data_IF_383296921940
#
_entry.id   IF_383296921940
#
_cell.length_a   1.000
_cell.length_b   1.000
_cell.length_c   1.000
_cell.angle_alpha   90.00
_cell.angle_beta   90.00
_cell.angle_gamma   90.00
#
_symmetry.space_group_name_H-M   'P 1'
#
loop_
_entity.id
_entity.type
_entity.pdbx_description
1 polymer ?
#
# COMPACT_ATOMS: atom_id res chain seq x y z
N UNK A 1 -69.44 -8.24 -37.86
CA UNK A 1 -70.21 -9.07 -37.59
C UNK A 1 -69.14 -10.61 -38.42
N UNK A 2 -68.53 -11.54 -37.59
CA UNK A 2 -69.27 -12.59 -37.16
C UNK A 2 -69.27 -13.51 -38.57
N UNK A 3 -69.01 -14.76 -38.47
CA UNK A 3 -68.54 -15.68 -37.26
C UNK A 3 -67.58 -16.72 -37.60
N UNK A 4 -66.53 -17.34 -36.52
CA UNK A 4 -66.42 -18.70 -35.83
C UNK A 4 -66.62 -19.75 -36.77
N UNK A 5 -65.89 -20.97 -37.13
CA UNK A 5 -64.61 -21.27 -35.85
C UNK A 5 -63.88 -22.68 -36.18
N UNK A 6 -62.44 -22.81 -35.86
CA UNK A 6 -61.48 -23.29 -35.66
C UNK A 6 -61.45 -24.90 -35.52
N UNK A 7 -60.38 -25.50 -35.34
CA UNK A 7 -59.86 -26.49 -35.76
C UNK A 7 -59.42 -27.70 -36.65
N UNK A 8 -59.04 -28.87 -37.20
CA UNK A 8 -58.08 -28.92 -35.85
C UNK A 8 -56.25 -30.04 -36.26
N UNK A 9 -55.48 -29.71 -35.79
CA UNK A 9 -53.95 -30.97 -35.96
C UNK A 9 -53.53 -31.17 -37.19
N UNK A 10 -51.92 -31.49 -37.32
CA UNK A 10 -51.21 -31.29 -36.67
C UNK A 10 -49.94 -32.11 -37.33
N UNK A 11 -48.23 -32.49 -37.54
CA UNK A 11 -47.63 -32.32 -36.13
C UNK A 11 -46.18 -32.34 -37.36
N UNK A 12 -45.22 -32.30 -35.96
CA UNK A 12 -43.36 -31.94 -36.77
C UNK A 12 -42.91 -31.59 -37.70
N UNK A 13 -41.80 -30.91 -37.87
CA UNK A 13 -40.27 -30.66 -37.01
C UNK A 13 -40.10 -29.23 -37.47
N UNK A 14 -39.14 -28.65 -36.38
CA UNK A 14 -38.11 -29.49 -35.90
C UNK A 14 -37.91 -28.26 -34.83
N UNK A 15 -37.14 -29.08 -33.57
CA UNK A 15 -36.94 -27.95 -32.16
C UNK A 15 -35.68 -28.72 -31.89
N UNK A 16 -33.79 -27.79 -31.79
CA UNK A 16 -33.06 -28.54 -31.08
C UNK A 16 -32.39 -26.58 -31.42
N UNK A 17 -32.69 -26.32 -30.40
CA UNK A 17 -31.45 -25.36 -30.21
C UNK A 17 -31.39 -25.22 -28.44
N UNK A 18 -29.91 -26.10 -28.12
CA UNK A 18 -30.12 -26.46 -26.51
C UNK A 18 -29.03 -25.50 -25.84
N UNK A 19 -28.84 -24.91 -25.01
CA UNK A 19 -28.14 -24.34 -23.61
C UNK A 19 -26.72 -24.21 -24.58
N UNK A 20 -26.76 -22.77 -23.89
CA UNK A 20 -24.85 -22.55 -23.67
C UNK A 20 -25.51 -20.94 -22.96
N UNK A 21 -25.90 -21.29 -21.60
CA UNK A 21 -26.01 -20.26 -19.93
C UNK A 21 -25.26 -21.06 -19.28
N UNK A 22 -23.87 -21.20 -19.32
CA UNK A 22 -23.34 -21.64 -18.03
C UNK A 22 -23.05 -20.42 -17.38
N UNK A 23 -23.62 -20.37 -15.97
CA UNK A 23 -23.06 -19.33 -15.22
C UNK A 23 -21.43 -18.74 -15.63
N UNK A 24 -21.27 -17.59 -15.80
CA UNK A 24 -20.09 -17.27 -15.91
C UNK A 24 -18.30 -17.59 -14.54
N UNK A 25 -17.70 -18.45 -15.40
CA UNK A 25 -16.37 -19.39 -14.70
C UNK A 25 -16.09 -18.21 -13.74
N UNK A 26 -16.37 -18.06 -12.07
CA UNK A 26 -15.45 -17.26 -11.53
C UNK A 26 -14.16 -17.26 -11.64
N UNK A 27 -13.56 -16.29 -11.85
CA UNK A 27 -12.46 -16.08 -12.45
C UNK A 27 -11.02 -16.06 -11.16
N UNK A 28 -10.90 -16.99 -11.17
CA UNK A 28 -9.62 -17.78 -10.21
C UNK A 28 -8.35 -16.58 -10.45
N UNK A 29 -8.29 -15.54 -9.38
CA UNK A 29 -7.10 -14.60 -9.32
C UNK A 29 -5.60 -15.92 -8.95
N UNK A 30 -4.18 -15.45 -9.27
CA UNK A 30 -3.22 -16.31 -8.37
C UNK A 30 -1.94 -15.77 -8.72
N UNK A 31 -1.34 -15.71 -7.57
CA UNK A 31 -0.21 -14.91 -7.32
C UNK A 31 0.84 -15.66 -8.00
N UNK A 32 1.48 -15.49 -9.19
CA UNK A 32 2.20 -15.40 -9.91
C UNK A 32 3.59 -15.57 -9.35
N UNK A 33 4.16 -14.64 -8.33
CA UNK A 33 5.15 -13.85 -7.61
C UNK A 33 5.22 -13.29 -6.98
N UNK A 34 5.62 -12.84 -5.65
CA UNK A 34 5.95 -11.47 -4.77
C UNK A 34 7.60 -11.01 -5.15
N UNK A 35 7.07 -9.54 -5.66
CA UNK A 35 8.44 -8.63 -4.86
C UNK A 35 8.55 -8.43 -3.35
N UNK A 36 9.40 -8.29 -2.82
CA UNK A 36 10.01 -8.27 -1.31
C UNK A 36 11.23 -6.70 -1.47
N UNK A 37 10.56 -5.84 -1.00
CA UNK A 37 11.53 -4.45 -1.08
C UNK A 37 12.13 -3.99 0.37
N UNK A 38 12.52 -3.95 0.74
CA UNK A 38 13.93 -3.89 1.62
C UNK A 38 14.53 -2.51 2.17
N UNK A 39 14.55 -1.93 3.50
CA UNK A 39 15.33 -0.33 3.34
C UNK A 39 16.53 -0.76 3.16
N UNK A 40 17.56 -1.84 3.52
CA UNK A 40 18.82 -1.56 3.79
C UNK A 40 19.41 -0.67 5.05
N UNK A 41 20.95 -0.64 5.36
CA UNK A 41 20.95 0.17 6.65
C UNK A 41 21.13 1.76 6.25
N UNK A 42 20.81 2.61 6.58
CA UNK A 42 20.72 4.01 6.71
C UNK A 42 22.27 4.16 6.50
N UNK A 43 22.43 5.15 5.53
CA UNK A 43 24.15 5.64 4.96
C UNK A 43 24.94 4.29 4.85
N UNK A 44 24.49 3.09 4.36
CA UNK A 44 25.17 2.09 3.89
C UNK A 44 24.87 1.80 1.90
N UNK A 45 23.92 2.46 1.83
CA UNK A 45 23.61 2.18 0.10
C UNK A 45 23.11 0.90 -0.54
N UNK A 46 22.60 -0.05 0.71
CA UNK A 46 22.43 -1.46 0.28
C UNK A 46 20.76 -2.20 0.61
N UNK A 47 20.34 -0.96 0.37
CA UNK A 47 19.00 -1.56 -0.29
C UNK A 47 18.63 -2.63 -1.87
N UNK A 48 17.77 -3.68 -1.19
CA UNK A 48 17.40 -4.49 -2.21
C UNK A 48 16.00 -4.61 -2.15
N UNK A 49 15.90 -5.52 -3.41
CA UNK A 49 14.58 -5.82 -4.08
C UNK A 49 14.60 -7.04 -4.36
N UNK A 50 14.60 -8.30 -3.62
CA UNK A 50 14.23 -9.69 -3.70
C UNK A 50 12.60 -10.06 -4.37
N UNK A 51 12.80 -11.22 -4.96
CA UNK A 51 11.35 -11.92 -5.70
C UNK A 51 11.17 -12.94 -4.90
N UNK A 52 9.99 -13.61 -4.53
CA UNK A 52 9.47 -15.20 -4.05
C UNK A 52 8.42 -15.70 -5.04
N UNK A 53 8.65 -17.30 -5.44
CA UNK A 53 7.61 -17.08 -5.71
C UNK A 53 6.99 -18.50 -4.63
N UNK A 54 5.61 -17.93 -4.91
CA UNK A 54 4.44 -19.14 -3.72
C UNK A 54 4.32 -20.39 -4.19
N UNK A 55 4.17 -20.82 -4.63
CA UNK A 55 4.20 -21.88 -5.86
C UNK A 55 5.53 -23.59 -5.72
N UNK A 56 6.40 -22.69 -5.15
CA UNK A 56 7.87 -23.89 -5.22
C UNK A 56 8.75 -22.93 -4.51
N UNK A 57 8.41 -22.06 -3.31
CA UNK A 57 9.15 -21.59 -2.44
C UNK A 57 10.58 -21.43 -2.56
N UNK A 58 10.76 -20.11 -3.74
CA UNK A 58 12.02 -20.19 -4.20
C UNK A 58 12.43 -18.86 -3.96
N UNK A 59 13.00 -18.16 -2.96
CA UNK A 59 13.13 -16.95 -2.68
C UNK A 59 14.58 -16.74 -3.85
N UNK A 60 14.83 -15.44 -4.37
CA UNK A 60 15.76 -15.00 -5.36
C UNK A 60 16.50 -13.34 -4.79
N UNK A 61 17.31 -12.85 -4.01
CA UNK A 61 17.34 -11.38 -3.65
C UNK A 61 18.05 -10.92 -5.00
N UNK A 62 18.41 -11.31 -6.34
CA UNK A 62 19.44 -10.82 -6.88
C UNK A 62 18.65 -10.63 -8.39
N UNK A 63 17.23 -10.38 -8.31
CA UNK A 63 16.30 -10.10 -9.58
C UNK A 63 17.12 -8.68 -9.83
N UNK A 64 16.90 -7.66 -9.17
CA UNK A 64 17.03 -5.75 -9.31
C UNK A 64 18.25 -6.39 -9.90
N UNK A 65 19.19 -6.60 -8.67
CA UNK A 65 20.68 -6.76 -9.04
C UNK A 65 21.43 -7.00 -10.72
N UNK A 66 20.63 -8.19 -10.86
CA UNK A 66 21.00 -8.70 -11.94
C UNK A 66 20.53 -7.61 -13.39
N UNK A 67 19.42 -6.95 -13.42
CA UNK A 67 18.99 -6.02 -14.63
C UNK A 67 19.75 -5.07 -14.03
N UNK A 68 20.41 -4.21 -13.13
CA UNK A 68 20.28 -2.69 -12.97
C UNK A 68 22.03 -2.95 -12.19
N UNK A 69 22.45 -3.82 -11.97
CA UNK A 69 24.02 -3.97 -11.70
C UNK A 69 24.55 -3.55 -10.42
N UNK A 70 23.75 -2.90 -9.43
CA UNK A 70 23.65 -2.95 -8.35
C UNK A 70 22.72 -2.95 -7.21
N UNK A 71 23.02 -1.85 -5.56
CA UNK A 71 21.31 -1.97 -5.47
C UNK A 71 21.02 -1.17 -5.78
N UNK A 72 19.60 -0.79 -5.25
CA UNK A 72 18.91 0.57 -5.97
C UNK A 72 18.86 2.16 -4.96
N UNK A 73 19.49 1.58 -3.99
CA UNK A 73 20.25 3.17 -2.55
C UNK A 73 20.19 2.98 -1.86
N UNK A 74 19.40 4.02 -0.69
CA UNK A 74 20.01 3.53 0.67
C UNK A 74 18.05 4.38 1.39
N UNK A 75 17.97 3.67 1.73
CA UNK A 75 16.56 3.54 2.76
C UNK A 75 15.08 3.77 1.38
N UNK A 76 15.06 2.45 1.06
CA UNK A 76 13.88 2.24 0.32
C UNK A 76 12.67 2.26 1.30
N UNK A 77 12.17 3.08 1.07
CA UNK A 77 11.26 3.81 1.82
C UNK A 77 9.74 3.31 2.04
N UNK A 78 9.07 3.55 0.83
CA UNK A 78 7.75 3.16 0.14
C UNK A 78 8.06 2.90 -1.09
N UNK A 79 6.96 2.50 -2.06
CA UNK A 79 6.78 1.53 -3.15
C UNK A 79 5.09 1.90 -3.45
N UNK A 80 5.45 2.47 -4.62
CA UNK A 80 4.28 3.10 -5.27
C UNK A 80 4.22 1.84 -6.51
N UNK A 81 2.91 1.17 -7.05
CA UNK A 81 3.24 0.30 -8.02
C UNK A 81 2.08 0.78 -8.69
N UNK A 82 1.81 1.74 -9.42
CA UNK A 82 1.17 2.29 -10.45
C UNK A 82 0.87 1.25 -11.77
N UNK A 83 -0.07 0.81 -11.78
CA UNK A 83 -0.88 0.24 -13.05
C UNK A 83 -1.37 0.70 -14.26
N UNK A 84 -1.55 2.10 -14.02
CA UNK A 84 -1.95 3.14 -14.77
C UNK A 84 -1.01 4.00 -15.71
N UNK A 85 0.48 3.48 -15.09
CA UNK A 85 1.55 4.44 -16.09
C UNK A 85 2.31 3.14 -16.27
N UNK A 86 2.30 1.88 -15.36
CA UNK A 86 2.89 0.74 -16.36
C UNK A 86 4.11 1.05 -15.44
N UNK A 87 4.77 1.29 -14.26
CA UNK A 87 5.49 2.13 -13.52
C UNK A 87 5.58 1.04 -11.97
N UNK A 88 6.54 1.35 -11.34
CA UNK A 88 7.16 1.42 -9.94
C UNK A 88 7.72 2.25 -9.71
N UNK A 89 7.29 3.09 -8.53
CA UNK A 89 7.90 4.01 -7.97
C UNK A 89 8.65 3.74 -6.79
N UNK A 90 10.17 3.61 -6.32
CA UNK A 90 10.51 3.06 -5.28
C UNK A 90 11.37 5.03 -4.17
N UNK A 91 10.71 5.16 -3.53
CA UNK A 91 11.13 6.24 -2.68
C UNK A 91 12.67 5.92 -1.93
N UNK A 92 13.41 6.67 -2.11
CA UNK A 92 14.41 5.66 -1.59
C UNK A 92 15.42 7.11 -0.49
N UNK A 93 14.51 7.31 0.64
CA UNK A 93 14.66 8.09 1.73
C UNK A 93 16.21 8.74 1.85
N UNK A 94 17.27 8.02 2.74
CA UNK A 94 18.87 8.03 2.41
C UNK A 94 19.32 8.41 1.39
N UNK A 95 18.88 7.99 -0.01
CA UNK A 95 19.31 8.55 -1.53
C UNK A 95 19.27 9.80 -1.55
N UNK A 96 17.81 10.59 -0.92
CA UNK A 96 17.20 11.63 -1.62
C UNK A 96 17.00 11.54 -3.24
N UNK A 97 16.04 10.78 -3.32
CA UNK A 97 15.36 10.43 -5.13
C UNK A 97 14.73 9.22 -4.74
N UNK A 98 13.51 9.21 -5.75
CA UNK A 98 12.40 8.28 -6.39
C UNK A 98 13.15 7.69 -7.78
N UNK A 99 13.30 6.08 -7.52
CA UNK A 99 13.91 5.42 -8.74
C UNK A 99 12.62 4.57 -9.14
N UNK A 100 12.54 5.33 -10.51
CA UNK A 100 11.18 5.01 -11.65
C UNK A 100 11.71 3.60 -12.51
N UNK A 101 11.05 2.74 -12.23
CA UNK A 101 10.90 1.26 -12.67
C UNK A 101 9.97 0.65 -13.37
N UNK A 102 10.20 -0.06 -14.55
CA UNK A 102 9.26 -0.95 -15.17
C UNK A 102 8.67 -1.91 -14.23
N UNK A 103 7.42 -2.24 -14.24
CA UNK A 103 7.52 -3.53 -13.12
C UNK A 103 8.03 -4.85 -13.51
N UNK A 104 8.37 -4.82 -14.09
CA UNK A 104 9.91 -5.64 -13.93
C UNK A 104 11.09 -5.50 -13.65
N UNK A 105 11.16 -4.27 -12.68
CA UNK A 105 12.21 -4.08 -11.62
C UNK A 105 13.78 -3.25 -12.36
N UNK A 106 13.31 -3.23 -13.70
CA UNK A 106 14.15 -2.70 -14.39
C UNK A 106 14.06 -0.85 -14.47
N UNK A 107 15.19 -0.23 -13.39
CA UNK A 107 15.50 1.15 -13.68
C UNK A 107 15.30 2.12 -14.49
N UNK A 108 14.62 3.09 -15.41
CA UNK A 108 14.63 3.84 -16.18
C UNK A 108 15.33 5.20 -16.30
N UNK A 109 14.96 5.86 -14.99
CA UNK A 109 15.12 7.17 -14.50
C UNK A 109 14.95 7.22 -13.30
N UNK A 110 15.32 8.37 -12.35
CA UNK A 110 15.36 8.92 -11.50
C UNK A 110 14.65 10.20 -11.23
N UNK A 111 13.72 10.54 -10.69
CA UNK A 111 13.52 12.44 -9.69
C UNK A 111 14.33 12.42 -8.64
N UNK A 112 15.14 13.39 -8.94
CA UNK A 112 15.75 13.88 -8.13
C UNK A 112 16.01 15.47 -8.01
N UNK A 113 15.70 16.48 -6.97
CA UNK A 113 16.03 17.86 -7.18
C UNK A 113 16.41 18.13 -6.15
N UNK A 114 17.21 19.20 -5.72
CA UNK A 114 18.02 19.98 -4.64
C UNK A 114 17.71 19.79 -3.20
N UNK A 115 16.23 20.20 -3.27
CA UNK A 115 15.33 19.92 -2.29
C UNK A 115 14.40 18.68 -1.66
N UNK A 116 14.84 18.24 -2.80
CA UNK A 116 14.64 16.93 -1.99
C UNK A 116 15.65 16.30 -1.20
N UNK A 117 14.99 15.85 0.20
CA UNK A 117 15.47 15.61 1.76
C UNK A 117 15.06 14.77 2.22
N UNK A 118 15.21 13.51 2.66
CA UNK A 118 14.20 12.34 2.87
C UNK A 118 12.94 12.36 3.16
N UNK A 119 12.67 12.24 1.12
CA UNK A 119 11.24 11.81 1.20
C UNK A 119 10.55 10.33 1.90
N UNK A 120 9.35 10.09 1.91
CA UNK A 120 8.52 9.72 2.46
C UNK A 120 7.65 8.63 1.87
N UNK A 121 7.06 9.19 1.05
CA UNK A 121 6.06 8.53 -0.26
C UNK A 121 5.74 9.53 -0.90
N UNK A 122 4.89 8.65 -2.39
CA UNK A 122 4.73 9.18 -3.44
C UNK A 122 3.42 8.93 -3.99
N UNK A 123 2.42 10.08 -4.01
CA UNK A 123 1.02 9.57 -4.70
C UNK A 123 1.17 9.97 -5.97
N UNK A 124 0.01 9.13 -6.79
CA UNK A 124 -0.20 9.66 -8.55
C UNK A 124 -1.36 9.93 -9.06
N UNK A 125 -1.96 11.54 -9.17
CA UNK A 125 -2.72 11.44 -10.14
C UNK A 125 -2.40 11.93 -12.12
N UNK A 126 -2.38 10.45 -13.03
CA UNK A 126 -2.17 11.10 -13.78
C UNK A 126 -1.27 11.16 -14.75
N UNK A 127 -0.30 12.01 -14.62
CA UNK A 127 0.75 13.20 -15.26
C UNK A 127 1.42 13.74 -13.96
N UNK A 128 0.67 13.65 -12.73
CA UNK A 128 1.65 14.62 -11.49
C UNK A 128 1.54 13.65 -10.27
N UNK A 129 3.09 14.30 -10.06
CA UNK A 129 3.58 12.60 -8.37
C UNK A 129 3.20 13.56 -7.46
N UNK A 130 2.99 13.86 -6.53
CA UNK A 130 3.22 14.51 -4.81
C UNK A 130 3.71 13.11 -4.49
N UNK A 131 4.99 14.10 -3.55
CA UNK A 131 5.70 13.41 -2.81
C UNK A 131 5.90 14.06 -1.35
N UNK A 132 6.05 13.32 -0.48
CA UNK A 132 6.05 14.11 1.00
C UNK A 132 7.30 13.98 1.21
N UNK A 133 7.97 15.28 1.83
CA UNK A 133 9.30 14.91 1.99
C UNK A 133 9.39 15.66 3.50
N UNK A 134 10.30 15.13 4.58
CA UNK A 134 10.99 15.10 5.85
C UNK A 134 11.47 16.69 6.08
N UNK A 135 12.43 16.75 4.44
CA UNK A 135 13.01 18.05 4.78
C UNK A 135 14.30 18.22 5.72
N UNK A 136 15.14 19.34 6.09
CA UNK A 136 16.28 19.28 6.75
C UNK A 136 16.08 19.64 8.63
N UNK A 137 16.81 18.28 8.93
CA UNK A 137 16.74 19.00 10.85
C UNK A 137 17.40 20.20 10.98
N UNK A 138 16.85 21.02 11.88
CA UNK A 138 17.62 22.11 12.94
C UNK A 138 18.60 21.40 13.96
N UNK A 139 19.51 22.21 14.58
CA UNK A 139 20.32 22.25 15.71
C UNK A 139 19.81 21.29 16.86
N UNK A 140 18.41 20.77 17.07
CA UNK A 140 17.62 19.98 17.58
C UNK A 140 17.20 18.41 17.26
N UNK A 141 17.49 18.48 15.90
CA UNK A 141 16.98 17.19 15.38
C UNK A 141 15.96 17.45 15.18
N UNK A 142 14.84 18.41 15.16
CA UNK A 142 14.16 18.58 14.69
C UNK A 142 13.37 18.65 13.02
N UNK A 143 12.43 18.12 12.37
CA UNK A 143 12.70 18.61 10.56
C UNK A 143 12.26 20.40 11.26
N UNK A 144 12.52 20.82 9.72
CA UNK A 144 11.81 21.97 9.34
C UNK A 144 11.98 22.09 7.27
N UNK A 145 10.95 23.15 7.14
CA UNK A 145 10.54 22.98 5.97
C UNK A 145 10.32 21.45 5.39
N UNK A 146 9.17 20.96 6.19
CA UNK A 146 8.48 19.87 5.23
C UNK A 146 7.40 20.13 4.19
N UNK A 147 7.40 19.91 3.14
CA UNK A 147 6.55 20.24 1.65
C UNK A 147 6.11 19.17 1.48
N UNK A 148 5.18 19.04 0.96
CA UNK A 148 4.60 18.11 -0.49
C UNK A 148 5.17 18.88 -2.09
N UNK A 149 6.24 17.70 -2.66
CA UNK A 149 6.67 18.02 -3.90
C UNK A 149 5.60 18.11 -4.77
N UNK A 150 5.28 18.49 -5.65
CA UNK A 150 4.19 18.36 -7.28
C UNK A 150 5.20 18.08 -8.19
N UNK A 151 5.49 17.19 -8.78
CA UNK A 151 6.34 16.82 -9.93
C UNK A 151 5.77 16.24 -11.72
N UNK A 152 5.80 16.91 -12.48
CA UNK A 152 5.11 16.57 -14.05
C UNK A 152 6.31 15.29 -14.11
N UNK A 153 5.57 13.90 -13.95
CA UNK A 153 6.03 12.50 -14.88
C UNK A 153 6.30 12.73 -16.10
N UNK A 154 5.97 13.51 -17.37
CA UNK A 154 6.74 13.99 -18.29
C UNK A 154 7.59 14.12 -18.41
N UNK A 155 8.71 14.99 -17.27
CA UNK A 155 9.92 15.68 -17.41
C UNK A 155 10.74 14.82 -16.19
N UNK A 156 9.78 14.57 -15.35
CA UNK A 156 11.00 14.50 -14.12
C UNK A 156 11.05 15.81 -13.06
N UNK A 157 10.71 16.96 -13.54
CA UNK A 157 11.13 18.23 -12.98
C UNK A 157 9.86 18.54 -12.17
N UNK A 158 10.35 19.42 -10.88
CA UNK A 158 9.63 19.54 -9.59
C UNK A 158 9.10 21.19 -10.71
N UNK A 159 7.65 21.01 -10.27
CA UNK A 159 6.67 21.60 -10.93
C UNK A 159 6.79 23.20 -9.83
N UNK A 160 6.13 22.51 -8.37
CA UNK A 160 5.39 23.42 -7.35
C UNK A 160 6.03 22.92 -5.58
N UNK A 161 6.47 23.71 -4.76
CA UNK A 161 6.10 22.77 -3.50
C UNK A 161 4.60 23.58 -2.79
N UNK A 162 3.60 22.61 -2.03
CA UNK A 162 3.32 22.92 -0.84
C UNK A 162 3.93 23.05 0.37
N UNK A 163 3.98 23.76 1.53
CA UNK A 163 4.58 23.63 2.63
C UNK A 163 3.78 22.92 3.21
N UNK A 164 3.87 22.26 4.44
CA UNK A 164 2.98 21.53 5.21
C UNK A 164 3.65 20.77 6.90
N UNK A 165 2.55 20.86 7.75
CA UNK A 165 2.80 20.06 8.87
C UNK A 165 4.01 19.36 8.79
N UNK A 166 5.27 19.45 9.57
CA UNK A 166 6.35 18.50 9.66
C UNK A 166 6.11 16.99 9.98
N UNK A 167 6.78 16.42 9.57
CA UNK A 167 6.66 14.93 9.70
C UNK A 167 5.23 14.26 8.59
N UNK A 168 5.37 14.68 7.46
CA UNK A 168 4.50 14.29 6.31
C UNK A 168 4.69 12.97 6.06
N UNK A 169 4.10 11.90 6.38
CA UNK A 169 4.39 11.17 6.09
C UNK A 169 3.28 10.01 4.55
N UNK A 170 2.44 8.88 4.80
CA UNK A 170 1.67 8.32 3.53
C UNK A 170 0.68 9.43 3.41
N UNK A 171 0.42 9.55 1.77
CA UNK A 171 -0.29 10.25 0.70
C UNK A 171 -1.53 9.20 0.55
N UNK A 172 -2.76 9.66 0.79
CA UNK A 172 -3.60 8.69 -0.41
C UNK A 172 -4.70 10.15 -1.39
N UNK A 173 -4.95 9.73 -2.40
CA UNK A 173 -5.53 10.60 -3.57
C UNK A 173 -6.77 10.06 -3.30
N UNK A 174 -7.78 11.21 -3.09
CA UNK A 174 -9.55 10.54 -3.24
C UNK A 174 -10.27 12.01 -3.56
N UNK A 175 -11.18 11.35 -5.09
CA UNK A 175 -11.81 12.44 -5.39
C UNK A 175 -11.33 13.92 -5.30
N UNK A 176 -10.08 13.73 -6.17
CA UNK A 176 -9.27 15.47 -6.60
C UNK A 176 -8.96 15.68 -5.18
N UNK A 177 -8.52 15.21 -4.32
CA UNK A 177 -7.75 15.69 -3.21
C UNK A 177 -6.74 14.68 -2.81
N UNK A 178 -5.50 15.12 -2.13
CA UNK A 178 -4.65 14.39 -1.65
C UNK A 178 -4.78 15.12 -0.03
N UNK A 179 -4.78 13.62 0.78
CA UNK A 179 -5.01 13.44 2.06
C UNK A 179 -3.45 13.24 2.33
N UNK A 180 -2.96 13.71 3.18
CA UNK A 180 -1.51 13.82 4.13
C UNK A 180 -1.92 13.13 5.43
N UNK A 181 -0.49 12.27 5.57
CA UNK A 181 -0.54 11.83 7.17
C UNK A 181 0.39 12.61 8.03
N UNK A 182 0.48 13.41 8.81
CA UNK A 182 1.28 13.80 10.18
C UNK A 182 1.50 13.45 11.13
N UNK A 183 2.79 12.54 11.11
CA UNK A 183 3.01 11.89 12.96
C UNK A 183 4.58 12.04 12.90
N UNK A 184 4.69 12.44 14.31
CA UNK A 184 6.36 12.50 14.21
C UNK A 184 6.37 11.41 15.58
N UNK A 185 7.99 10.78 15.81
CA UNK A 185 8.03 9.42 16.89
C UNK A 185 7.30 9.92 17.83
N UNK A 186 6.83 10.98 18.94
CA UNK A 186 6.35 11.23 19.60
C UNK A 186 4.97 11.31 20.14
N UNK A 187 4.16 11.18 18.57
CA UNK A 187 2.65 11.92 19.19
C UNK A 187 2.58 12.71 18.99
N UNK A 188 3.29 13.89 19.30
CA UNK A 188 2.92 15.30 19.65
C UNK A 188 2.51 15.72 18.31
N UNK A 189 2.50 16.04 17.03
CA UNK A 189 2.22 15.93 15.98
C UNK A 189 1.37 14.89 15.59
N UNK A 190 0.17 15.05 15.10
CA UNK A 190 -1.06 13.82 15.09
C UNK A 190 -2.18 14.27 14.44
N UNK A 191 -1.96 15.07 12.72
CA UNK A 191 -2.86 15.55 11.94
C UNK A 191 -3.25 14.75 10.44
N UNK A 192 -4.07 15.18 9.75
CA UNK A 192 -4.10 15.17 8.69
C UNK A 192 -4.18 16.33 8.13
N UNK A 193 -3.45 16.58 6.51
CA UNK A 193 -3.54 17.94 5.28
C UNK A 193 -4.70 17.28 4.88
N UNK A 194 -5.88 18.13 3.96
CA UNK A 194 -6.40 18.09 3.06
C UNK A 194 -6.01 18.93 2.03
N UNK A 195 -4.99 19.00 0.44
CA UNK A 195 -4.91 19.37 -0.41
C UNK A 195 -6.11 19.13 -1.22
N UNK A 196 -6.00 19.92 -2.15
CA UNK A 196 -6.91 20.20 -3.05
C UNK A 196 -5.95 20.26 -4.71
N UNK A 197 -5.95 18.94 -5.82
CA UNK A 197 -5.54 19.19 -6.80
C UNK A 197 -5.39 20.15 -7.93
N UNK A 198 -6.79 20.74 -8.00
CA UNK A 198 -6.83 21.56 -9.16
C UNK A 198 -6.60 23.17 -9.00
N UNK A 199 -5.72 23.29 -7.40
CA UNK A 199 -5.07 24.71 -7.19
C UNK A 199 -3.82 24.71 -6.41
N UNK A 200 -3.48 23.39 -5.44
CA UNK A 200 -2.57 23.11 -4.81
C UNK A 200 -2.62 23.80 -3.23
N UNK A 201 -3.92 23.79 -3.11
CA UNK A 201 -4.01 24.93 -1.92
C UNK A 201 -4.83 23.69 -0.70
N UNK A 202 -4.56 24.03 0.62
CA UNK A 202 -4.58 23.23 1.96
C UNK A 202 -5.90 23.79 2.28
N UNK A 203 -7.00 22.93 1.87
CA UNK A 203 -8.58 23.00 1.93
C UNK A 203 -9.16 22.88 3.46
N UNK A 204 -8.53 21.76 4.71
CA UNK A 204 -8.53 21.89 6.00
C UNK A 204 -7.17 20.95 6.60
N UNK A 205 -7.34 20.95 7.11
CA UNK A 205 -6.69 20.50 8.52
C UNK A 205 -7.77 19.17 9.39
N UNK A 206 -7.33 17.84 9.82
CA UNK A 206 -7.90 17.51 10.38
C UNK A 206 -7.21 16.59 12.00
N UNK A 207 -7.69 17.26 13.44
CA UNK A 207 -6.37 16.68 14.35
C UNK A 207 -6.96 15.11 14.65
N UNK A 208 -5.89 14.16 14.50
CA UNK A 208 -5.77 13.07 14.74
C UNK A 208 -5.30 11.95 16.06
N UNK A 209 -5.78 11.50 16.31
CA UNK A 209 -5.04 10.10 17.48
C UNK A 209 -3.57 10.11 17.18
N UNK A 210 -2.60 9.82 17.77
CA UNK A 210 -1.29 9.64 17.79
C UNK A 210 -0.53 8.60 16.69
N UNK A 211 -0.34 9.37 15.79
CA UNK A 211 0.62 9.00 14.61
C UNK A 211 -0.04 8.59 13.79
N UNK A 212 -1.11 9.38 12.77
CA UNK A 212 -1.90 8.51 11.54
C UNK A 212 -0.50 8.35 10.38
N UNK A 213 -0.38 7.26 10.58
CA UNK A 213 0.55 6.37 9.53
C UNK A 213 0.04 5.96 8.22
N UNK A 214 -0.96 5.31 8.22
CA UNK A 214 -1.38 4.46 7.08
C UNK A 214 -2.85 4.32 6.56
N UNK A 215 -3.20 5.14 5.36
CA UNK A 215 -4.01 5.41 5.14
C UNK A 215 -5.00 4.26 3.34
N UNK A 216 -5.96 3.95 3.91
CA UNK A 216 -6.42 3.18 2.69
C UNK A 216 -8.14 3.33 2.71
N UNK A 217 -8.49 2.63 1.37
CA UNK A 217 -10.33 3.18 0.98
C UNK A 217 -10.61 1.58 0.98
N UNK A 218 -11.68 1.44 1.66
CA UNK A 218 -12.77 0.22 1.57
C UNK A 218 -13.31 0.25 0.36
N UNK A 219 -14.06 -1.05 0.00
CA UNK A 219 -14.80 -0.67 -1.45
C UNK A 219 -16.00 0.21 -1.31
N UNK A 220 -16.39 1.11 -0.70
CA UNK A 220 -17.45 1.62 -0.87
C UNK A 220 -16.46 2.86 -1.02
N UNK A 221 -15.49 3.06 -1.17
CA UNK A 221 -15.07 4.76 -1.52
C UNK A 221 -15.10 5.24 0.06
N UNK A 222 -14.83 4.60 0.98
CA UNK A 222 -14.41 5.51 2.34
C UNK A 222 -13.06 5.40 2.81
N UNK A 223 -12.32 6.67 3.08
CA UNK A 223 -10.96 6.51 3.35
C UNK A 223 -10.83 6.02 5.21
N UNK A 224 -9.95 5.53 5.83
CA UNK A 224 -9.90 4.60 6.39
C UNK A 224 -8.71 5.30 6.88
N UNK A 225 -7.87 5.72 8.03
CA UNK A 225 -6.54 5.80 8.99
C UNK A 225 -6.49 4.82 10.00
N UNK A 226 -4.76 4.31 9.98
CA UNK A 226 -4.64 3.72 10.77
C UNK A 226 -3.06 4.78 11.64
N UNK A 227 -3.76 4.54 12.98
CA UNK A 227 -2.85 5.40 13.74
C UNK A 227 -2.23 4.18 15.06
N UNK A 228 -0.51 4.53 14.74
CA UNK A 228 0.26 3.76 15.80
C UNK A 228 -0.54 3.70 17.22
N UNK A 229 -1.01 4.40 17.74
CA UNK A 229 -1.95 4.57 18.80
C UNK A 229 -2.95 2.90 19.09
N UNK A 230 -3.02 2.53 17.97
CA UNK A 230 -4.42 1.45 18.12
C UNK A 230 -5.77 2.16 17.72
N UNK A 231 -5.72 3.35 17.34
CA UNK A 231 -6.92 3.82 16.78
C UNK A 231 -7.06 4.07 15.38
N UNK A 232 -8.25 3.53 14.79
CA UNK A 232 -8.75 3.43 13.38
C UNK A 232 -10.07 4.08 13.48
N UNK A 233 -9.41 5.08 12.15
CA UNK A 233 -10.07 6.35 11.92
C UNK A 233 -11.12 5.84 10.57
N UNK A 234 -12.47 6.02 10.33
CA UNK A 234 -13.34 6.74 9.11
C UNK A 234 -13.15 7.77 9.06
N UNK A 235 -12.90 8.34 7.71
CA UNK A 235 -13.47 9.68 7.74
C UNK A 235 -14.78 10.36 7.40
N UNK A 236 -15.23 11.32 7.26
CA UNK A 236 -16.59 11.75 6.91
C UNK A 236 -16.27 11.87 4.92
N UNK A 237 -17.70 11.37 4.14
CA UNK A 237 -17.06 11.44 2.79
C UNK A 237 -17.31 12.94 1.72
N UNK A 238 -16.75 13.74 2.82
CA UNK A 238 -16.59 15.29 2.83
C UNK A 238 -15.25 15.72 2.59
N UNK A 239 -14.49 14.34 3.53
CA UNK A 239 -13.02 14.81 3.94
C UNK A 239 -13.05 16.40 5.08
N UNK A 240 -14.23 16.44 6.08
CA UNK A 240 -14.60 17.68 6.74
C UNK A 240 -14.19 17.12 8.20
N UNK A 241 -13.94 16.25 8.69
CA UNK A 241 -13.68 15.52 9.98
C UNK A 241 -13.75 13.82 10.39
N UNK A 242 -13.86 13.39 11.28
CA UNK A 242 -13.92 11.91 11.60
C UNK A 242 -15.33 11.35 11.61
N UNK A 243 -15.88 10.27 11.28
CA UNK A 243 -16.83 10.16 11.04
C UNK A 243 -17.28 8.35 11.98
N UNK A 244 -16.19 8.12 11.89
CA UNK A 244 -16.31 7.53 13.05
C UNK A 244 -14.62 7.33 14.03
N UNK A 245 -14.12 6.49 14.66
CA UNK A 245 -13.25 6.02 15.60
C UNK A 245 -13.62 4.77 16.48
N UNK A 246 -12.24 3.97 16.43
CA UNK A 246 -12.40 2.60 16.89
C UNK A 246 -11.40 2.70 17.41
N UNK A 247 -11.00 2.72 18.93
CA UNK A 247 -9.87 2.30 19.68
C UNK A 247 -9.57 0.75 20.15
N UNK A 248 -8.20 0.17 19.52
CA UNK A 248 -7.55 -1.11 19.40
C UNK A 248 -6.50 -0.37 20.74
N UNK A 249 -7.04 -1.72 21.58
CA UNK A 249 -5.94 -1.71 23.02
C UNK A 249 -4.34 -1.31 23.22
N UNK A 250 -4.07 -2.09 21.62
CA UNK A 250 -2.62 -1.70 21.49
C UNK A 250 -2.02 -1.02 20.48
N UNK A 251 -0.88 -0.76 20.29
CA UNK A 251 -0.17 -0.13 19.09
C UNK A 251 -0.73 -1.22 17.66
N UNK A 252 -0.59 -0.33 16.58
CA UNK A 252 -0.16 -1.23 15.14
C UNK A 252 0.98 -1.51 14.85
N UNK A 253 1.64 -2.14 13.91
CA UNK A 253 3.01 -2.57 13.86
C UNK A 253 3.37 -2.64 12.28
N UNK A 254 3.97 -2.26 11.55
CA UNK A 254 4.49 -2.46 10.21
C UNK A 254 2.84 -1.52 9.46
N UNK A 255 2.87 -1.66 8.05
CA UNK A 255 1.89 -1.46 7.41
C UNK A 255 0.31 -2.06 7.22
N UNK A 256 -0.51 -1.91 6.72
CA UNK A 256 -1.94 -2.35 6.64
C UNK A 256 -2.79 -2.92 5.15
N UNK A 257 -3.72 -3.64 5.22
CA UNK A 257 -3.87 -4.25 3.67
C UNK A 257 -5.10 -4.34 3.75
N UNK A 258 -6.14 -4.23 2.85
CA UNK A 258 -7.75 -4.46 2.67
C UNK A 258 -8.35 -5.59 1.84
N UNK A 259 -8.79 -6.70 2.39
CA UNK A 259 -9.32 -7.98 1.73
C UNK A 259 -10.57 -8.81 2.27
N UNK A 260 -11.33 -8.53 1.25
CA UNK A 260 -12.92 -9.11 1.39
C UNK A 260 -13.90 -8.48 2.26
N UNK A 261 -13.58 -7.16 2.65
CA UNK A 261 -14.82 -6.39 2.97
C UNK A 261 -14.17 -5.63 4.68
N UNK A 262 -12.21 -6.35 5.01
CA UNK A 262 -11.92 -6.04 5.70
C UNK A 262 -10.30 -5.18 5.56
N UNK A 263 -10.07 -4.53 6.69
CA UNK A 263 -8.80 -3.99 7.00
C UNK A 263 -8.27 -5.08 8.06
N UNK A 264 -6.89 -5.63 6.99
CA UNK A 264 -5.89 -6.62 8.16
C UNK A 264 -4.61 -5.84 9.26
N UNK A 265 -4.13 -6.06 9.72
CA UNK A 265 -2.99 -5.66 10.16
C UNK A 265 -2.73 -6.48 11.16
N UNK A 266 -1.49 -6.09 11.93
CA UNK A 266 -0.97 -7.00 12.89
C UNK A 266 -0.55 -6.21 14.27
N UNK A 267 -0.68 -6.25 15.64
CA UNK A 267 -0.62 -5.94 16.93
C UNK A 267 -0.29 -7.32 17.86
N UNK A 268 0.24 -7.14 18.96
CA UNK A 268 0.75 -7.68 19.80
C UNK A 268 0.57 -9.25 20.02
N UNK A 269 1.53 -9.85 19.13
CA UNK A 269 1.68 -11.11 18.42
C UNK A 269 0.52 -11.91 17.56
N UNK A 270 -0.28 -11.00 16.72
CA UNK A 270 -1.49 -11.56 16.28
C UNK A 270 -1.78 -10.53 15.26
N UNK A 271 -2.78 -11.67 14.37
CA UNK A 271 -3.15 -10.91 13.12
C UNK A 271 -4.84 -10.30 13.80
N UNK A 272 -4.98 -8.87 13.45
CA UNK A 272 -6.32 -8.77 13.56
C UNK A 272 -6.91 -8.33 12.30
N UNK A 273 -8.65 -8.12 12.33
CA UNK A 273 -9.18 -7.79 11.05
C UNK A 273 -10.20 -6.97 11.77
N UNK A 274 -10.63 -5.38 10.94
CA UNK A 274 -11.37 -4.65 11.10
C UNK A 274 -12.64 -4.85 9.79
N UNK A 275 -13.94 -5.00 10.25
CA UNK A 275 -14.82 -5.52 9.37
C UNK A 275 -15.15 -3.90 8.89
N UNK A 276 -15.39 -3.23 7.83
CA UNK A 276 -15.43 -1.90 7.21
C UNK A 276 -17.53 -1.62 7.38
N UNK A 277 -17.69 -2.67 7.08
CA UNK A 277 -19.40 -2.88 7.43
C UNK A 277 -20.14 -2.44 8.54
N UNK A 278 -19.85 -3.16 9.74
CA UNK A 278 -20.28 -3.00 11.08
C UNK A 278 -19.19 -2.26 11.97
N UNK A 279 -17.88 -2.05 11.47
CA UNK A 279 -17.22 -1.42 12.47
C UNK A 279 -16.62 -2.57 13.59
N UNK A 280 -16.58 -3.43 13.15
CA UNK A 280 -16.02 -3.98 14.60
C UNK A 280 -14.84 -4.44 14.29
N UNK A 281 -13.99 -4.51 15.27
CA UNK A 281 -12.59 -5.22 15.78
C UNK A 281 -12.54 -6.48 15.67
N UNK A 282 -12.13 -7.65 15.32
CA UNK A 282 -11.81 -8.92 15.85
C UNK A 282 -10.43 -9.28 15.58
N UNK A 283 -10.11 -10.32 16.53
CA UNK A 283 -9.02 -10.85 16.43
C UNK A 283 -9.17 -12.31 15.55
N UNK A 284 -7.89 -12.99 14.74
CA UNK A 284 -8.40 -13.66 13.67
C UNK A 284 -7.93 -15.25 14.17
N UNK A 285 -7.51 -15.38 15.78
CA UNK A 285 -6.42 -16.35 16.16
C UNK A 285 -4.79 -16.55 15.50
N UNK A 286 -4.30 -16.09 14.75
CA UNK A 286 -3.38 -16.22 14.15
C UNK A 286 -2.36 -15.19 14.48
N UNK A 287 -1.27 -16.53 15.43
CA UNK A 287 -0.21 -15.80 16.52
C UNK A 287 1.06 -15.82 15.51
N UNK A 288 1.84 -15.27 15.37
CA UNK A 288 3.38 -14.58 15.00
C UNK A 288 4.21 -14.36 15.58
N UNK A 289 4.99 -15.30 16.04
CA UNK A 289 6.37 -14.77 16.70
C UNK A 289 7.44 -14.44 15.89
N UNK A 290 7.55 -12.83 16.41
CA UNK A 290 8.26 -11.83 15.68
C UNK A 290 9.47 -11.14 16.79
N UNK A 291 10.82 -10.85 16.05
CA UNK A 291 11.15 -10.07 17.00
C UNK A 291 11.23 -8.55 16.75
N UNK A 292 11.20 -7.98 15.93
CA UNK A 292 10.98 -6.99 15.06
C UNK A 292 9.86 -6.63 14.07
N UNK A 293 8.58 -6.59 14.48
CA UNK A 293 7.40 -6.18 13.35
C UNK A 293 7.89 -5.34 12.57
N UNK A 294 7.66 -5.33 11.31
CA UNK A 294 8.32 -4.20 10.15
C UNK A 294 7.56 -4.06 8.80
N UNK A 295 6.73 -5.47 8.28
CA UNK A 295 5.93 -5.25 7.24
C UNK A 295 5.13 -5.61 6.99
N UNK A 296 3.71 -5.79 6.86
CA UNK A 296 2.33 -6.36 6.41
C UNK A 296 1.98 -6.59 5.27
N UNK A 297 1.14 -7.55 4.53
CA UNK A 297 0.72 -6.90 3.58
C UNK A 297 -0.33 -8.61 3.66
N UNK A 298 -1.81 -8.37 2.69
CA UNK A 298 -2.48 -9.33 2.38
C UNK A 298 -2.01 -9.93 0.88
N UNK A 299 -2.12 -10.68 0.46
CA UNK A 299 -2.01 -11.31 -0.79
C UNK A 299 -3.36 -11.29 -1.51
N UNK A 300 -3.85 -9.96 -2.60
CA UNK A 300 -5.01 -9.85 -3.01
C UNK A 300 -5.57 -11.64 -3.73
N UNK A 301 -5.14 -12.49 -4.51
CA UNK A 301 -5.56 -13.52 -4.87
C UNK A 301 -5.39 -14.90 -3.83
N UNK A 302 -5.33 -14.83 -2.56
CA UNK A 302 -5.40 -15.86 -1.99
C UNK A 302 -6.16 -15.85 -0.46
N UNK A 303 -5.46 -14.87 0.02
CA UNK A 303 -5.55 -14.14 1.85
C UNK A 303 -4.26 -14.02 2.18
N UNK A 304 -3.41 -15.11 1.68
CA UNK A 304 -2.42 -15.10 2.58
C UNK A 304 -1.31 -13.76 3.25
N UNK A 305 -1.43 -13.98 4.83
CA UNK A 305 -0.31 -12.78 4.91
C UNK A 305 0.95 -12.77 5.05
N UNK A 306 1.87 -11.95 4.65
CA UNK A 306 2.50 -11.71 4.12
C UNK A 306 3.41 -10.75 5.53
N UNK A 307 4.16 -11.23 6.40
CA UNK A 307 4.98 -10.53 7.45
C UNK A 307 6.49 -10.38 7.18
N UNK A 308 7.18 -8.96 7.71
CA UNK A 308 8.41 -8.75 7.38
C UNK A 308 9.23 -8.54 8.80
N UNK A 309 9.80 -9.38 9.55
CA UNK A 309 11.02 -8.88 10.69
C UNK A 309 12.24 -9.05 10.50
N UNK A 310 12.32 -7.54 11.07
CA UNK A 310 13.89 -6.58 11.20
C UNK A 310 14.83 -6.95 11.55
N UNK A 311 14.53 -7.96 12.64
CA UNK A 311 15.15 -8.70 13.47
C UNK A 311 16.11 -7.24 14.56
N UNK A 312 17.06 -7.50 14.19
CA UNK A 312 18.09 -5.86 14.83
C UNK A 312 18.51 -4.99 14.07
N UNK A 313 17.73 -4.93 13.11
CA UNK A 313 17.88 -3.67 11.66
C UNK A 313 19.35 -3.50 11.39
N UNK A 314 19.98 -4.71 11.14
CA UNK A 314 21.64 -5.10 10.55
C UNK A 314 21.51 -6.14 9.65
N UNK A 315 20.95 -7.32 10.28
CA UNK A 315 21.13 -8.56 9.13
C UNK A 315 20.18 -8.83 8.59
N UNK A 316 20.53 -9.65 7.87
CA UNK A 316 19.02 -10.38 6.57
C UNK A 316 17.86 -10.85 7.72
N UNK A 317 16.89 -9.69 7.76
CA UNK A 317 15.74 -10.33 7.92
C UNK A 317 14.67 -11.36 7.36
N UNK A 318 13.51 -11.72 8.44
CA UNK A 318 12.50 -12.70 7.96
C UNK A 318 11.69 -12.36 7.00
N UNK A 319 11.03 -13.12 6.40
CA UNK A 319 9.66 -12.95 5.36
C UNK A 319 9.30 -14.05 6.39
N UNK A 320 7.61 -14.13 7.08
CA UNK A 320 6.64 -15.53 6.92
C UNK A 320 5.47 -15.21 6.13
N UNK A 321 5.23 -16.26 5.43
CA UNK A 321 3.84 -16.43 4.64
C UNK A 321 3.15 -17.13 5.67
N UNK A 322 1.61 -16.87 6.04
CA UNK A 322 0.92 -17.66 6.38
C UNK A 322 -0.07 -17.82 5.80
N UNK A 323 -1.34 -18.79 5.57
CA UNK A 323 -2.15 -18.97 4.88
C UNK A 323 -3.39 -17.85 5.48
N UNK A 324 -4.35 -17.57 4.57
CA UNK A 324 -5.79 -16.99 5.21
C UNK A 324 -6.33 -18.07 6.62
N UNK A 325 -6.22 -19.19 6.78
CA UNK A 325 -6.78 -19.91 7.97
C UNK A 325 -6.03 -20.43 9.17
N UNK A 326 -4.51 -19.27 8.90
CA UNK A 326 -3.73 -19.36 10.12
C UNK A 326 -2.53 -20.43 9.85
N UNK A 327 -2.49 -21.30 9.18
CA UNK A 327 -1.20 -22.44 8.27
C UNK A 327 -0.10 -21.60 8.27
N UNK A 328 0.96 -21.97 8.40
CA UNK A 328 2.09 -21.33 8.31
C UNK A 328 2.67 -22.00 7.02
N UNK A 329 2.61 -21.28 5.85
CA UNK A 329 3.03 -21.63 4.61
C UNK A 329 4.97 -21.85 4.81
N UNK A 330 5.45 -20.89 5.29
CA UNK A 330 7.14 -20.44 4.55
C UNK A 330 7.56 -19.86 5.78
N UNK A 331 9.02 -19.98 5.70
CA UNK A 331 9.62 -18.71 6.66
C UNK A 331 11.12 -18.59 6.25
N UNK A 332 11.67 -17.52 5.41
CA UNK A 332 13.05 -17.61 4.60
C UNK A 332 13.88 -16.31 5.09
N UNK A 333 15.02 -16.08 5.02
CA UNK A 333 15.80 -15.09 5.16
C UNK A 333 15.96 -14.30 3.38
N UNK A 334 15.94 -13.18 3.75
CA UNK A 334 15.69 -12.12 2.86
C UNK A 334 16.15 -10.80 3.14
N UNK A 335 16.32 -9.85 2.81
CA UNK A 335 17.28 -8.81 2.78
C UNK A 335 17.44 -8.02 3.92
N UNK A 336 17.60 -6.92 4.18
CA UNK A 336 17.97 -6.11 5.44
C UNK A 336 16.74 -5.49 5.71
N UNK A 337 16.12 -5.71 6.26
CA UNK A 337 14.71 -4.77 7.00
C UNK A 337 13.64 -4.68 5.87
N UNK A 338 13.06 -6.11 5.74
CA UNK A 338 12.14 -6.43 4.58
C UNK A 338 10.94 -5.21 4.91
N UNK A 339 10.39 -4.29 4.19
CA UNK A 339 9.90 -3.04 4.52
C UNK A 339 8.43 -2.79 3.59
N UNK A 340 8.26 -3.69 2.39
CA UNK A 340 6.63 -3.43 1.90
C UNK A 340 6.86 -4.58 0.94
N UNK A 341 5.79 -5.31 0.60
CA UNK A 341 5.75 -6.50 -0.49
C UNK A 341 4.66 -5.64 -1.78
N UNK A 342 5.36 -6.81 -3.12
CA UNK A 342 3.51 -6.42 -4.29
C UNK A 342 3.46 -7.42 -4.58
N UNK A 343 2.53 -7.75 -5.09
CA UNK A 343 2.25 -9.01 -5.43
C UNK A 343 1.81 -9.02 -6.86
N UNK A 344 2.55 -10.28 -8.31
CA UNK A 344 2.29 -10.16 -9.65
C UNK A 344 0.77 -11.40 -9.65
N UNK A 345 -0.26 -10.50 -9.76
CA UNK A 345 -1.59 -11.76 -9.70
C UNK A 345 -2.13 -12.02 -11.65
N UNK A 346 -1.84 -13.38 -11.83
CA UNK A 346 -2.61 -13.46 -12.88
C UNK A 346 -3.88 -14.40 -12.89
N UNK A 347 -4.21 -14.49 -14.18
CA UNK A 347 -5.81 -15.37 -14.01
C UNK A 347 -5.70 -16.87 -14.16
N UNK A 348 -6.19 -17.57 -13.95
CA UNK A 348 -5.91 -19.03 -13.95
C UNK A 348 -6.71 -19.75 -15.15
#
# INVERSE_FOLDING_TARGET
MNQKHIYTLAIISLSLFLTACGDPEEVQLKTEGVYIYHEGGFGSNNATIGTYNPENYEYNPDLYRGQNGGFIGDVQQNILVDGNNDRIYSVLNGSNAIDLMTLNLKSEDKIRFAQLDKPRDIAVNGNLAFISNWGPYNENFTLTNSEIFVVDLNTNELIESIPVQEYPEHLYIQNNRLIVGHSNFDGSISEISIINIDNLEIENTIEMPAGPMEIIEDQNNNVWIVCTSGSIVKLSTSLSGIANQIDHENGILGDIDYFEGSIYFFSNDEIFSLNTSDNNVSSTGINVEMETPYAFAVDPASGDFYLGDALDYASEGLVLRYSFNGELEDTFQSGIIPTQFSFNVGRK
#
